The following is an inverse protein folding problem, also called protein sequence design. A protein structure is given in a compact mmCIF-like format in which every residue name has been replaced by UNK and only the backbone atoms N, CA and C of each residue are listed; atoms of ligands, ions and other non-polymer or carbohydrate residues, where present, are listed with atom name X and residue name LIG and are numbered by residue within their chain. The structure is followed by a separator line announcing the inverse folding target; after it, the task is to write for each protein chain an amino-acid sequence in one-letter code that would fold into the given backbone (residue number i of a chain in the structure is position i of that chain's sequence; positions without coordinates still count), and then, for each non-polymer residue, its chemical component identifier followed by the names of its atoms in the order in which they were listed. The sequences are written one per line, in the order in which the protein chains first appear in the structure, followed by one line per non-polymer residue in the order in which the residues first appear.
data_IF_231663403785
#
_entry.id   IF_231663403785
#
_cell.length_a   1.000
_cell.length_b   1.000
_cell.length_c   1.000
_cell.angle_alpha   90.00
_cell.angle_beta   90.00
_cell.angle_gamma   90.00
#
_symmetry.space_group_name_H-M   'P 1'
#
loop_
_entity.id
_entity.type
_entity.pdbx_description
1 polymer ?
#
# COMPACT_ATOMS: atom_id res chain seq x y z
N UNK A 1 -19.08 -11.48 -10.92
CA UNK A 1 -18.09 -11.85 -11.71
C UNK A 1 -17.21 -12.60 -11.29
N UNK A 2 -16.57 -11.95 -10.25
CA UNK A 2 -15.32 -12.94 -9.61
C UNK A 2 -15.68 -14.38 -9.53
N UNK A 3 -16.93 -14.76 -8.65
CA UNK A 3 -17.22 -16.16 -8.12
C UNK A 3 -17.28 -16.47 -9.15
N UNK A 4 -18.35 -16.56 -10.66
CA UNK A 4 -18.61 -16.74 -11.63
C UNK A 4 -18.02 -17.31 -12.66
N UNK A 5 -16.11 -16.80 -12.98
CA UNK A 5 -15.16 -17.51 -13.24
C UNK A 5 -13.98 -18.22 -12.18
N UNK A 6 -14.89 -18.46 -11.24
CA UNK A 6 -13.61 -19.25 -9.76
C UNK A 6 -12.66 -18.50 -9.73
N UNK A 7 -12.44 -16.86 -9.86
CA UNK A 7 -11.30 -16.11 -9.17
C UNK A 7 -11.42 -16.10 -7.88
N UNK A 8 -12.28 -16.28 -7.20
CA UNK A 8 -12.47 -15.77 -5.91
C UNK A 8 -13.32 -16.73 -4.87
N UNK A 9 -13.20 -17.27 -4.03
CA UNK A 9 -14.20 -18.26 -3.20
C UNK A 9 -14.41 -17.91 -1.35
N UNK A 10 -14.82 -16.95 -1.28
CA UNK A 10 -15.47 -16.40 -0.34
C UNK A 10 -16.02 -17.28 0.93
N UNK A 11 -16.66 -17.81 0.58
CA UNK A 11 -17.41 -18.81 1.25
C UNK A 11 -16.73 -20.01 2.00
N UNK A 12 -15.54 -21.03 0.94
CA UNK A 12 -14.31 -21.43 1.98
C UNK A 12 -13.26 -20.41 2.43
N UNK A 13 -12.79 -19.15 2.21
CA UNK A 13 -12.52 -18.35 3.04
C UNK A 13 -13.34 -18.13 4.26
N UNK A 14 -14.39 -17.96 4.37
CA UNK A 14 -15.41 -17.74 5.66
C UNK A 14 -15.39 -18.80 6.62
N UNK A 15 -15.40 -20.04 5.73
CA UNK A 15 -15.03 -21.38 6.48
C UNK A 15 -13.39 -21.68 7.24
N UNK A 16 -12.32 -20.79 6.89
CA UNK A 16 -10.87 -20.66 6.77
C UNK A 16 -10.82 -19.66 8.38
N UNK A 17 -11.43 -18.25 7.85
CA UNK A 17 -10.64 -17.20 9.05
C UNK A 17 -12.32 -16.53 9.33
N UNK A 18 -13.31 -16.88 8.24
CA UNK A 18 -14.54 -15.99 9.16
C UNK A 18 -14.71 -14.79 7.98
N UNK A 19 -15.24 -13.89 8.57
CA UNK A 19 -15.52 -12.58 7.64
C UNK A 19 -14.27 -12.23 7.28
N UNK A 20 -14.77 -11.07 6.40
CA UNK A 20 -13.35 -9.69 5.85
C UNK A 20 -12.36 -10.32 5.49
N UNK A 21 -11.98 -11.64 5.04
CA UNK A 21 -11.22 -12.74 4.39
C UNK A 21 -11.66 -13.32 3.20
N UNK A 22 -10.30 -13.40 1.96
CA UNK A 22 -10.80 -13.33 0.37
C UNK A 22 -10.08 -14.63 0.25
N UNK A 23 -10.16 -15.61 -0.45
CA UNK A 23 -9.45 -17.00 -1.58
C UNK A 23 -9.53 -17.00 -2.37
N UNK A 24 -8.38 -16.89 -3.22
CA UNK A 24 -8.17 -16.66 -4.57
C UNK A 24 -7.75 -17.78 -5.19
N UNK A 25 -8.73 -18.37 -6.10
CA UNK A 25 -8.06 -19.38 -6.73
C UNK A 25 -7.71 -19.45 -8.87
N UNK A 26 -6.92 -20.56 -8.81
CA UNK A 26 -6.88 -20.82 -10.24
C UNK A 26 -6.05 -19.20 -11.32
N UNK A 27 -6.54 -18.46 -12.05
CA UNK A 27 -6.50 -17.31 -12.63
C UNK A 27 -6.71 -16.27 -11.93
N UNK A 28 -7.25 -16.01 -10.54
CA UNK A 28 -7.92 -15.44 -10.30
C UNK A 28 -6.05 -15.11 -8.83
N UNK A 29 -5.84 -15.84 -8.62
CA UNK A 29 -5.00 -15.97 -7.91
C UNK A 29 -3.56 -16.20 -8.88
N UNK A 30 -3.44 -16.26 -10.01
CA UNK A 30 -2.21 -15.77 -10.87
C UNK A 30 -2.07 -14.25 -10.85
N UNK A 31 -3.80 -13.97 -11.50
CA UNK A 31 -3.36 -12.20 -11.50
C UNK A 31 -3.23 -11.77 -10.27
N UNK A 32 -3.47 -12.00 -8.91
CA UNK A 32 -3.10 -10.85 -8.06
C UNK A 32 -1.35 -10.99 -7.98
N UNK A 33 -0.72 -12.62 -8.46
CA UNK A 33 0.76 -12.30 -8.04
C UNK A 33 1.11 -11.45 -9.48
N UNK A 34 0.78 -11.68 -10.50
CA UNK A 34 1.29 -10.92 -11.64
C UNK A 34 0.82 -9.26 -11.04
N UNK A 35 0.56 -8.85 -10.55
CA UNK A 35 -0.37 -7.69 -10.20
C UNK A 35 1.13 -7.16 -9.42
N UNK A 36 1.38 -8.20 -8.45
CA UNK A 36 2.40 -7.68 -7.45
C UNK A 36 3.33 -7.76 -8.29
N UNK A 37 4.02 -8.62 -8.97
CA UNK A 37 5.54 -8.05 -9.91
C UNK A 37 5.32 -7.21 -10.60
N UNK A 38 4.55 -6.91 -11.33
CA UNK A 38 3.91 -5.80 -12.53
C UNK A 38 4.33 -4.38 -11.18
N UNK A 39 3.80 -4.34 -10.00
CA UNK A 39 3.61 -3.22 -9.26
C UNK A 39 5.37 -3.58 -8.55
N UNK A 40 6.03 -4.08 -8.26
CA UNK A 40 7.38 -4.04 -7.71
C UNK A 40 8.21 -3.64 -9.06
N UNK A 41 8.50 -4.38 -10.05
CA UNK A 41 9.25 -4.26 -11.19
C UNK A 41 9.04 -2.47 -12.08
N UNK A 42 7.65 -2.19 -11.89
CA UNK A 42 7.53 -0.86 -12.24
C UNK A 42 8.31 0.14 -11.04
N UNK A 43 8.61 -0.23 -9.91
CA UNK A 43 9.06 0.67 -9.11
C UNK A 43 9.88 0.64 -8.60
N UNK A 44 10.58 -0.23 -8.94
CA UNK A 44 12.08 -0.80 -8.62
C UNK A 44 13.17 -0.53 -9.99
N UNK A 45 12.29 -0.61 -11.69
CA UNK A 45 13.39 -0.52 -13.01
C UNK A 45 12.68 1.03 -13.43
N UNK A 46 11.68 1.65 -13.23
CA UNK A 46 11.50 3.19 -13.06
C UNK A 46 11.95 4.18 -12.66
N UNK A 47 11.44 3.66 -11.15
CA UNK A 47 11.40 4.64 -10.53
C UNK A 47 12.35 4.74 -9.29
N UNK A 48 13.08 3.88 -9.46
CA UNK A 48 14.56 3.89 -8.71
C UNK A 48 14.44 3.47 -7.16
N UNK A 49 13.43 2.81 -6.78
CA UNK A 49 13.18 2.04 -5.53
C UNK A 49 14.30 0.90 -5.75
N UNK A 50 14.78 0.64 -4.06
CA UNK A 50 15.00 -0.54 -3.92
C UNK A 50 14.32 -1.05 -3.21
N UNK A 51 13.96 -2.84 -3.35
CA UNK A 51 12.90 -3.75 -2.53
C UNK A 51 13.69 -3.94 -1.87
N UNK A 52 12.56 -4.20 -0.46
CA UNK A 52 12.73 -4.72 0.59
C UNK A 52 11.62 -5.69 1.02
N UNK A 53 12.62 -6.95 1.37
CA UNK A 53 11.40 -7.79 2.22
C UNK A 53 11.39 -8.10 3.41
N UNK A 54 10.53 -7.21 3.87
CA UNK A 54 10.46 -7.15 5.62
C UNK A 54 9.94 -8.33 6.22
N UNK A 55 10.03 -8.60 7.80
CA UNK A 55 9.39 -8.75 8.23
C UNK A 55 8.18 -8.44 8.50
N UNK A 56 6.81 -9.34 8.58
CA UNK A 56 5.68 -9.39 8.95
C UNK A 56 4.96 -9.39 10.55
N UNK A 57 5.57 -9.56 11.49
CA UNK A 57 5.90 -9.44 12.47
C UNK A 57 6.73 -8.46 12.91
N UNK A 58 6.22 -7.39 14.13
CA UNK A 58 7.01 -6.27 13.84
C UNK A 58 6.91 -6.17 15.84
N UNK A 59 7.92 -5.97 16.46
CA UNK A 59 8.40 -5.29 17.65
C UNK A 59 7.48 -4.51 17.69
N UNK A 60 6.61 -3.64 18.86
CA UNK A 60 6.00 -2.87 19.79
C UNK A 60 6.51 -1.30 19.37
N UNK A 61 7.35 -1.22 19.50
CA UNK A 61 8.60 -0.26 19.22
C UNK A 61 8.44 0.46 17.87
N UNK A 62 8.28 -0.47 16.78
CA UNK A 62 8.50 -0.09 15.36
C UNK A 62 6.76 0.36 15.08
N UNK A 63 5.82 -0.05 15.81
CA UNK A 63 4.15 0.65 15.61
C UNK A 63 4.14 1.81 16.14
N UNK A 64 5.03 2.28 17.37
CA UNK A 64 5.01 3.19 18.03
C UNK A 64 6.02 4.33 17.08
N UNK A 65 7.66 3.81 16.31
CA UNK A 65 7.44 4.77 15.86
C UNK A 65 7.22 5.35 13.94
N UNK A 66 5.97 4.73 13.30
CA UNK A 66 5.54 5.28 12.81
C UNK A 66 3.76 5.80 13.11
N UNK A 67 3.71 5.81 14.38
CA UNK A 67 2.48 6.32 14.72
C UNK A 67 0.79 5.61 14.97
N UNK A 68 1.02 4.24 14.73
CA UNK A 68 0.02 3.43 15.04
C UNK A 68 -0.52 3.61 16.32
N UNK A 69 1.01 3.55 17.31
CA UNK A 69 0.96 2.98 18.44
C UNK A 69 1.20 4.56 19.68
N UNK A 70 0.26 5.12 20.33
CA UNK A 70 -0.59 3.97 21.39
C UNK A 70 -2.17 3.55 20.90
N UNK A 71 -2.27 4.63 19.75
CA UNK A 71 -3.88 5.53 19.47
C UNK A 71 -4.47 4.70 19.60
N UNK A 72 -4.10 3.53 17.79
CA UNK A 72 -5.09 2.57 17.35
C UNK A 72 -4.54 1.26 17.61
N UNK A 73 -3.73 1.18 18.50
CA UNK A 73 -3.63 -0.18 19.28
C UNK A 73 -4.85 -1.40 19.70
N UNK A 74 -6.07 -0.91 18.96
CA UNK A 74 -7.36 -1.98 18.83
C UNK A 74 -7.37 -2.30 17.88
N UNK A 75 -6.86 -1.32 16.81
CA UNK A 75 -6.71 -1.77 15.01
C UNK A 75 -6.27 -2.55 14.88
N UNK A 76 -5.26 -2.91 15.75
CA UNK A 76 -4.20 -3.65 14.92
C UNK A 76 -4.46 -5.40 15.93
N UNK A 77 -3.66 -6.59 14.95
CA UNK A 77 -3.28 -7.34 15.14
C UNK A 77 -2.40 -8.09 16.51
N UNK A 78 -2.11 -7.66 17.37
CA UNK A 78 -1.57 -8.21 18.49
C UNK A 78 -0.95 -9.34 19.06
N UNK A 79 0.04 -9.81 19.24
CA UNK A 79 0.44 -10.92 19.50
C UNK A 79 1.16 -10.73 20.52
N UNK A 80 1.84 -12.02 21.29
CA UNK A 80 2.10 -11.54 22.77
C UNK A 80 2.44 -11.05 23.65
N UNK A 81 0.89 -10.65 23.74
CA UNK A 81 0.52 -9.78 25.21
C UNK A 81 0.94 -8.52 25.03
N UNK A 82 0.34 -8.14 22.95
CA UNK A 82 0.54 -7.03 22.26
C UNK A 82 2.34 -6.13 22.72
N UNK A 83 2.98 -7.22 22.68
CA UNK A 83 4.67 -6.95 22.73
C UNK A 83 5.03 -7.00 21.08
N UNK A 84 4.41 -7.34 20.32
CA UNK A 84 4.43 -8.12 18.65
C UNK A 84 2.95 -8.00 18.29
N UNK A 85 3.26 -7.27 16.75
CA UNK A 85 2.05 -7.25 15.82
C UNK A 85 2.27 -7.49 14.85
N UNK A 86 1.07 -7.80 14.18
CA UNK A 86 1.24 -8.12 12.45
C UNK A 86 1.03 -6.79 12.06
N UNK A 87 1.71 -6.85 10.60
CA UNK A 87 2.03 -5.83 10.60
C UNK A 87 0.81 -4.66 9.31
N UNK A 88 0.12 -3.49 9.98
CA UNK A 88 -1.00 -3.09 8.55
C UNK A 88 -0.81 -2.31 7.52
N UNK A 89 0.48 -2.16 7.35
CA UNK A 89 1.26 -2.03 6.13
C UNK A 89 2.61 -2.59 5.74
N UNK A 90 3.53 -2.07 4.67
CA UNK A 90 5.00 -2.66 5.00
C UNK A 90 5.77 -0.88 5.59
N UNK A 91 5.06 -0.12 5.40
CA UNK A 91 5.29 1.26 6.10
C UNK A 91 6.18 1.20 7.55
N UNK A 92 5.39 0.09 8.05
CA UNK A 92 5.97 0.26 9.68
C UNK A 92 7.09 -0.89 9.61
N UNK A 93 7.11 -2.00 8.78
CA UNK A 93 8.77 -2.31 9.07
C UNK A 93 9.65 -1.37 8.05
N UNK A 94 9.70 -1.06 7.14
CA UNK A 94 10.29 -0.68 6.37
C UNK A 94 10.81 0.86 6.59
N UNK A 95 10.16 1.49 7.21
CA UNK A 95 10.53 3.12 7.74
C UNK A 95 11.58 3.13 8.90
N UNK A 96 10.85 2.09 9.70
CA UNK A 96 11.93 1.17 10.82
C UNK A 96 13.25 0.67 10.59
N UNK A 97 13.52 -0.16 9.25
CA UNK A 97 14.88 0.03 8.73
C UNK A 97 16.09 1.11 9.22
N UNK A 98 15.98 2.63 9.03
CA UNK A 98 16.23 3.24 9.60
C UNK A 98 16.20 3.77 11.30
N UNK A 99 15.38 3.31 12.02
CA UNK A 99 15.05 3.25 13.35
C UNK A 99 16.82 3.90 14.04
N UNK A 100 16.68 4.43 15.01
CA UNK A 100 18.13 5.32 15.41
C UNK A 100 19.28 5.27 14.89
N UNK A 101 19.15 5.02 13.47
CA UNK A 101 20.24 5.94 12.83
C UNK A 101 20.54 7.39 13.09
N UNK A 102 21.85 7.87 12.53
CA UNK A 102 22.39 9.04 12.13
C UNK A 102 23.07 9.16 10.78
N UNK A 103 22.23 9.17 9.74
CA UNK A 103 22.70 8.86 8.25
C UNK A 103 23.87 10.12 7.74
N UNK A 104 24.51 9.85 6.71
CA UNK A 104 25.04 11.36 6.38
C UNK A 104 24.06 11.40 5.45
N UNK A 105 24.54 12.83 4.92
CA UNK A 105 23.20 13.44 4.17
C UNK A 105 23.44 13.18 2.58
N UNK A 106 24.86 12.41 2.01
CA UNK A 106 24.80 11.53 1.25
C UNK A 106 23.95 10.74 0.19
N UNK A 107 23.79 10.00 1.45
CA UNK A 107 22.21 8.97 1.73
C UNK A 107 21.51 9.20 1.18
N UNK A 108 20.74 10.50 1.14
CA UNK A 108 19.74 11.35 0.96
C UNK A 108 19.42 11.52 -0.81
N UNK A 109 18.20 10.99 -1.27
CA UNK A 109 17.03 10.52 -0.35
C UNK A 109 17.33 9.25 -0.48
N UNK A 110 17.18 8.40 0.37
CA UNK A 110 16.58 6.69 0.45
C UNK A 110 15.29 6.61 -0.01
N UNK A 111 14.87 5.11 -0.82
CA UNK A 111 13.87 4.78 -1.96
C UNK A 111 13.80 3.23 -1.37
N UNK A 112 12.90 3.06 -0.68
CA UNK A 112 12.27 1.75 -0.52
C UNK A 112 11.18 1.56 -0.87
N UNK A 113 10.99 -0.13 -1.39
CA UNK A 113 9.47 -1.05 -1.80
C UNK A 113 9.83 -1.97 -1.68
N UNK A 114 8.40 -2.29 -1.13
CA UNK A 114 8.15 -3.75 -0.86
C UNK A 114 7.02 -4.31 -0.57
N UNK A 115 6.45 -5.35 -1.23
CA UNK A 115 5.24 -6.06 -0.83
C UNK A 115 5.01 -6.99 0.22
N UNK A 116 4.34 -6.41 1.33
CA UNK A 116 3.76 -7.45 2.31
C UNK A 116 1.85 -7.97 2.22
N UNK A 117 1.91 -9.29 2.96
CA UNK A 117 0.52 -9.00 3.63
C UNK A 117 0.12 -8.06 4.60
N UNK A 118 -0.88 -7.16 4.85
CA UNK A 118 -1.53 -6.03 5.74
C UNK A 118 -2.36 -6.80 6.72
N UNK A 119 -2.28 -6.30 7.83
CA UNK A 119 -3.62 -6.97 8.44
C UNK A 119 -3.74 -5.70 9.57
N UNK A 120 -5.40 -5.60 9.36
CA UNK A 120 -6.21 -4.64 9.89
C UNK A 120 -7.29 -5.56 10.73
N UNK A 121 -7.60 -4.86 11.81
CA UNK A 121 -9.03 -5.66 12.29
C UNK A 121 -10.39 -4.86 12.54
N UNK A 122 -10.02 -3.66 11.47
CA UNK A 122 -11.03 -2.77 11.04
C UNK A 122 -12.14 -2.68 12.23
N UNK A 123 -12.10 -2.11 13.52
CA UNK A 123 -12.42 -2.16 14.35
C UNK A 123 -13.26 -0.59 14.31
N UNK A 124 -14.98 -1.12 14.21
CA UNK A 124 -15.70 -0.12 14.31
C UNK A 124 -16.29 -0.35 12.44
N UNK A 125 -15.77 -0.78 12.03
CA UNK A 125 -16.38 -1.14 10.12
C UNK A 125 -17.58 -1.70 10.67
N UNK A 126 -18.01 -2.42 11.52
CA UNK A 126 -19.08 -3.74 11.98
C UNK A 126 -20.46 -3.30 11.11
N UNK A 127 -20.81 -3.86 9.71
CA UNK A 127 -21.99 -3.44 9.42
C UNK A 127 -21.66 -2.81 7.81
N UNK A 128 -20.54 -2.13 7.87
CA UNK A 128 -20.32 -1.06 6.68
C UNK A 128 -20.17 -1.78 5.41
N UNK A 129 -20.57 -1.80 4.57
CA UNK A 129 -20.37 -1.99 2.93
C UNK A 129 -19.56 -3.79 2.40
N UNK A 130 -19.29 -4.65 3.70
CA UNK A 130 -18.69 -5.63 3.88
C UNK A 130 -18.74 -6.77 2.38
N UNK A 131 -19.19 -6.12 1.08
CA UNK A 131 -18.86 -7.65 0.00
C UNK A 131 -18.26 -6.95 -0.67
N UNK A 132 -17.46 -7.99 -0.81
CA UNK A 132 -16.30 -8.05 -2.12
C UNK A 132 -15.00 -8.31 -1.04
N UNK A 133 -14.28 -7.31 -1.98
CA UNK A 133 -12.28 -7.34 -1.70
C UNK A 133 -12.09 -5.69 -1.31
N UNK A 134 -13.11 -4.84 -0.67
CA UNK A 134 -13.43 -3.31 -0.35
C UNK A 134 -12.56 -3.18 0.78
N UNK A 135 -12.93 -3.87 1.96
CA UNK A 135 -12.13 -3.85 3.01
C UNK A 135 -11.76 -5.26 4.04
N UNK A 136 -11.12 -6.05 4.01
CA UNK A 136 -10.53 -6.90 4.20
C UNK A 136 -9.63 -6.52 5.82
N UNK A 137 -9.94 -7.79 6.49
CA UNK A 137 -8.69 -7.99 7.65
C UNK A 137 -7.01 -7.77 6.90
N UNK A 138 -7.62 -8.88 5.80
CA UNK A 138 -5.95 -9.18 5.47
C UNK A 138 -5.80 -8.92 3.92
N UNK A 139 -4.87 -8.10 3.51
CA UNK A 139 -4.93 -7.70 1.81
C UNK A 139 -3.61 -7.68 1.80
N UNK A 140 -2.94 -7.95 0.59
CA UNK A 140 -1.49 -7.25 -0.33
C UNK A 140 -1.43 -5.82 -0.36
N UNK A 141 -0.18 -5.61 -0.57
CA UNK A 141 0.21 -3.91 -1.22
C UNK A 141 1.32 -3.79 -1.39
N UNK A 142 1.82 -3.44 -2.24
CA UNK A 142 3.28 -2.92 -2.40
C UNK A 142 2.91 -1.22 -2.09
N UNK A 143 4.31 -1.08 -1.19
CA UNK A 143 4.76 0.18 -0.52
C UNK A 143 5.47 0.85 -0.70
N UNK A 144 5.57 2.04 -1.16
CA UNK A 144 6.79 3.46 -0.97
C UNK A 144 6.74 4.38 -0.28
N UNK A 145 8.17 4.24 0.23
CA UNK A 145 8.68 4.57 1.46
C UNK A 145 10.05 5.55 0.86
N UNK A 146 10.12 6.56 1.92
CA UNK A 146 10.95 7.58 1.15
C UNK A 146 11.45 8.47 2.73
N UNK A 147 12.35 8.52 2.24
CA UNK A 147 13.61 9.15 3.38
C UNK A 147 14.23 10.20 2.59
N UNK A 148 14.45 11.24 3.81
CA UNK A 148 14.45 12.43 2.47
C UNK A 148 15.17 13.83 3.34
N UNK A 149 15.85 14.81 2.89
CA UNK A 149 16.23 15.89 3.28
C UNK A 149 14.47 16.92 3.14
N UNK A 150 15.10 17.92 5.11
CA UNK A 150 13.45 18.39 5.06
C UNK A 150 13.09 19.33 4.00
N UNK A 151 14.09 20.17 3.37
CA UNK A 151 13.94 20.96 2.37
C UNK A 151 13.12 20.82 1.34
N UNK A 152 13.36 19.22 0.78
CA UNK A 152 12.79 18.27 -0.40
C UNK A 152 11.78 17.71 -0.36
N UNK A 153 11.32 17.72 1.27
CA UNK A 153 10.17 16.73 1.30
C UNK A 153 8.97 16.68 0.53
N UNK A 154 8.32 18.14 -0.14
CA UNK A 154 7.00 18.12 -0.17
C UNK A 154 7.00 17.71 -1.82
N UNK A 155 8.51 18.21 -2.75
CA UNK A 155 8.79 17.95 -3.71
C UNK A 155 8.50 16.33 -4.01
N UNK A 156 9.29 15.46 -3.17
CA UNK A 156 9.38 14.45 -2.76
C UNK A 156 7.94 13.81 -2.35
N UNK A 157 7.06 14.34 -2.23
CA UNK A 157 5.61 13.93 -1.88
C UNK A 157 4.91 13.89 -3.08
N UNK A 158 5.22 15.25 -4.45
CA UNK A 158 4.60 15.40 -5.65
C UNK A 158 5.04 14.00 -6.36
N UNK A 159 6.29 14.18 -6.51
CA UNK A 159 7.10 12.90 -7.37
C UNK A 159 6.39 11.13 -6.83
N UNK A 160 6.32 11.62 -5.05
CA UNK A 160 5.79 9.92 -4.96
C UNK A 160 4.89 9.49 -5.42
N UNK A 161 3.63 10.75 -5.84
CA UNK A 161 2.11 10.29 -5.64
C UNK A 161 2.25 10.01 -7.42
N UNK A 162 3.44 11.12 -7.84
CA UNK A 162 3.24 10.49 -9.60
C UNK A 162 4.24 9.39 -9.78
N UNK A 163 4.81 8.72 -8.94
CA UNK A 163 5.07 7.26 -8.59
C UNK A 163 3.98 6.43 -8.94
N UNK A 164 2.67 6.62 -8.07
CA UNK A 164 1.60 5.71 -7.71
C UNK A 164 0.58 5.76 -9.06
N UNK A 165 0.25 7.29 -9.53
CA UNK A 165 -0.14 7.51 -10.61
C UNK A 165 0.24 6.78 -11.97
N UNK A 166 1.43 6.29 -12.09
CA UNK A 166 2.47 5.86 -13.53
C UNK A 166 1.83 4.13 -13.16
N UNK A 167 0.96 3.84 -11.94
CA UNK A 167 0.69 2.46 -12.54
C UNK A 167 -0.66 2.64 -12.58
N UNK A 168 -1.58 3.19 -12.40
CA UNK A 168 -2.92 3.25 -12.83
C UNK A 168 -2.91 3.84 -14.35
N UNK A 169 -1.79 5.11 -14.57
CA UNK A 169 -1.83 5.27 -16.36
C UNK A 169 -1.30 3.85 -17.23
N UNK A 170 -0.23 3.56 -16.54
CA UNK A 170 0.26 2.14 -17.70
C UNK A 170 -1.00 1.11 -17.92
N UNK A 171 -1.96 0.58 -16.46
CA UNK A 171 -2.65 -0.21 -16.66
C UNK A 171 -3.73 0.44 -17.41
N UNK A 172 -4.08 1.61 -18.13
CA UNK A 172 -5.21 2.13 -18.29
C UNK A 172 -6.45 2.43 -17.35
N UNK A 173 -5.91 2.46 -16.42
CA UNK A 173 -7.52 2.93 -15.74
C UNK A 173 -7.49 4.21 -15.26
N UNK A 174 -8.85 4.80 -15.32
CA UNK A 174 -9.26 6.10 -15.35
C UNK A 174 -9.27 6.04 -13.39
N UNK A 175 -8.62 7.20 -13.22
CA UNK A 175 -8.71 7.56 -11.93
C UNK A 175 -8.69 9.64 -11.46
N UNK A 176 -8.99 9.81 -10.01
CA UNK A 176 -8.40 11.20 -9.80
C UNK A 176 -7.56 11.02 -8.96
N UNK A 177 -6.97 12.38 -8.27
CA UNK A 177 -6.08 12.61 -7.23
C UNK A 177 -7.17 13.54 -6.32
N UNK A 178 -6.72 13.58 -4.98
CA UNK A 178 -7.76 14.23 -4.51
C UNK A 178 -6.73 14.73 -2.94
N UNK A 179 -6.34 15.97 -3.01
CA UNK A 179 -5.61 16.64 -1.38
C UNK A 179 -6.76 16.45 -0.15
N UNK A 180 -6.42 15.66 0.69
CA UNK A 180 -7.34 15.31 1.83
C UNK A 180 -7.51 16.66 2.69
N UNK A 181 -8.61 17.03 3.08
CA UNK A 181 -9.05 18.34 4.08
C UNK A 181 -8.33 18.10 5.16
N UNK A 182 -8.34 19.04 6.14
CA UNK A 182 -7.43 18.43 7.54
C UNK A 182 -8.03 17.57 8.41
N UNK A 183 -9.87 17.72 8.44
CA UNK A 183 -10.52 16.65 9.11
C UNK A 183 -10.68 15.24 8.60
N UNK A 184 -9.78 15.07 7.97
CA UNK A 184 -9.62 13.41 6.92
C UNK A 184 -8.04 13.07 6.89
N UNK A 185 -7.24 14.05 7.70
CA UNK A 185 -5.56 13.50 7.16
C UNK A 185 -5.29 12.49 8.53
N UNK A 186 -4.48 11.72 8.16
CA UNK A 186 -4.05 10.48 8.66
C UNK A 186 -3.36 11.35 9.94
N UNK A 187 -3.38 10.47 11.26
CA UNK A 187 -2.99 11.25 12.14
C UNK A 187 -0.73 11.20 12.79
N UNK A 188 -0.59 10.84 11.58
CA UNK A 188 0.77 11.15 11.40
C UNK A 188 1.22 12.03 10.56
N UNK A 189 0.13 12.11 9.62
CA UNK A 189 0.07 12.61 8.13
C UNK A 189 0.61 14.84 8.49
N UNK A 190 1.37 15.39 7.62
CA UNK A 190 1.12 16.71 7.24
C UNK A 190 0.61 17.43 6.02
N UNK A 191 0.34 16.51 5.04
CA UNK A 191 -0.06 16.43 3.65
C UNK A 191 -0.14 14.89 3.30
N UNK A 192 -1.29 15.25 2.60
CA UNK A 192 -1.71 13.84 1.81
C UNK A 192 -2.66 13.49 0.63
N UNK A 193 -2.36 12.99 -0.10
CA UNK A 193 -3.01 12.97 -1.86
C UNK A 193 -3.21 11.50 -1.41
N UNK A 194 -4.84 11.27 -1.95
CA UNK A 194 -4.94 10.18 -2.02
C UNK A 194 -5.49 9.56 -3.67
N UNK A 195 -5.10 8.95 -4.35
CA UNK A 195 -5.65 8.62 -5.23
C UNK A 195 -6.67 7.13 -5.51
N UNK A 196 -8.15 7.81 -6.23
CA UNK A 196 -9.31 7.14 -6.04
C UNK A 196 -8.88 6.47 -8.19
N UNK A 197 -9.32 5.12 -7.90
CA UNK A 197 -9.60 4.48 -9.31
C UNK A 197 -11.32 4.58 -9.51
N UNK A 198 -11.84 5.01 -10.81
CA UNK A 198 -12.80 4.66 -11.06
C UNK A 198 -13.26 3.17 -11.27
N UNK A 199 -14.47 2.74 -10.68
CA UNK A 199 -14.85 0.98 -10.93
C UNK A 199 -16.56 1.54 -11.48
N UNK A 200 -16.12 0.83 -12.58
CA UNK A 200 -17.74 0.76 -13.50
C UNK A 200 -19.15 0.08 -12.85
N UNK A 201 -18.52 -0.77 -12.14
CA UNK A 201 -19.62 -2.15 -11.39
C UNK A 201 -19.95 -1.48 -9.80
N UNK A 202 -19.64 -0.41 -9.77
CA UNK A 202 -19.44 0.13 -8.05
C UNK A 202 -20.39 1.68 -8.64
N UNK A 203 -19.98 2.22 -9.42
CA UNK A 203 -20.60 3.47 -9.83
C UNK A 203 -19.86 4.67 -9.01
N UNK A 204 -18.53 4.38 -8.78
CA UNK A 204 -17.63 5.25 -7.72
C UNK A 204 -16.66 5.26 -7.68
N UNK A 205 -15.87 6.34 -7.27
CA UNK A 205 -14.07 5.97 -7.03
C UNK A 205 -13.93 5.08 -5.83
N UNK A 206 -13.05 4.83 -6.13
CA UNK A 206 -12.27 3.73 -4.39
C UNK A 206 -10.65 4.20 -4.31
N UNK A 207 -10.66 4.61 -3.41
CA UNK A 207 -9.12 5.04 -2.81
C UNK A 207 -8.23 3.83 -3.07
N UNK A 208 -7.34 3.76 -4.16
CA UNK A 208 -6.09 2.71 -4.03
C UNK A 208 -4.72 2.84 -3.96
N UNK A 209 -4.62 3.90 -3.45
CA UNK A 209 -3.73 5.31 -3.17
C UNK A 209 -3.86 6.32 -1.71
N UNK A 210 -3.08 5.88 -0.80
CA UNK A 210 -2.54 7.17 0.12
C UNK A 210 -1.26 7.48 -0.25
N UNK A 211 -0.99 8.78 -0.23
CA UNK A 211 0.60 8.94 -0.50
C UNK A 211 0.45 10.49 0.59
N UNK A 212 1.93 10.21 1.71
CA UNK A 212 1.74 10.88 2.89
C UNK A 212 2.98 11.47 2.74
N UNK A 213 3.28 13.34 3.31
CA UNK A 213 4.24 13.47 3.88
C UNK A 213 4.10 13.68 5.25
N UNK A 214 4.72 12.90 5.94
CA UNK A 214 5.01 13.06 7.87
C UNK A 214 5.80 14.18 8.21
N UNK A 215 6.75 15.08 7.74
CA UNK A 215 7.84 15.87 7.99
C UNK A 215 8.75 14.90 8.79
N UNK A 216 9.15 15.84 9.87
CA UNK A 216 9.96 14.76 11.24
C UNK A 216 8.96 14.21 12.04
N UNK A 217 7.41 13.97 12.01
CA UNK A 217 6.81 13.40 13.03
C UNK A 217 7.33 11.86 13.38
N UNK A 218 7.40 11.34 12.53
CA UNK A 218 8.16 9.74 12.65
C UNK A 218 9.81 9.44 12.82
N UNK A 219 10.09 10.72 12.35
CA UNK A 219 11.79 10.36 12.44
C UNK A 219 11.97 11.13 14.01
N UNK A 220 11.25 11.83 14.31
CA UNK A 220 11.05 11.96 16.17
C UNK A 220 11.33 10.90 17.05
N UNK A 221 9.97 9.98 16.52
CA UNK A 221 9.67 8.85 17.20
C UNK A 221 10.77 7.47 17.40
N UNK A 222 11.38 8.14 15.88
CA UNK A 222 12.39 6.67 15.58
C UNK A 222 13.78 7.17 16.10
N UNK A 223 13.90 8.54 16.45
CA UNK A 223 15.62 8.60 16.54
C UNK A 223 15.90 8.79 15.16
N UNK A 224 15.67 8.92 14.13
CA UNK A 224 16.09 8.84 12.93
C UNK A 224 16.68 10.19 12.38
N UNK A 225 17.98 10.46 12.00
CA UNK A 225 18.81 11.61 11.77
C UNK A 225 19.46 11.70 11.13
N UNK A 226 20.16 12.16 10.42
CA UNK A 226 21.31 12.54 9.61
C UNK A 226 22.05 13.55 10.03
N UNK A 227 23.29 13.43 9.41
CA UNK A 227 24.54 14.67 9.77
C UNK A 227 24.82 15.70 8.94
N UNK A 228 23.87 16.76 9.07
CA UNK A 228 24.14 18.14 8.18
C UNK A 228 25.67 18.35 7.30
N UNK A 229 25.53 18.26 6.32
CA UNK A 229 27.15 18.85 5.83
C UNK A 229 27.49 20.07 5.93
N UNK A 230 26.90 20.86 6.34
CA UNK A 230 27.47 22.39 6.38
C UNK A 230 27.59 22.94 8.00
N UNK A 231 26.92 22.45 8.76
CA UNK A 231 26.86 22.78 10.35
C UNK A 231 27.59 21.69 11.01
N UNK A 232 27.42 20.62 10.25
CA UNK A 232 27.84 19.38 11.15
C UNK A 232 26.33 18.61 12.23
N UNK A 233 25.87 19.46 12.40
CA UNK A 233 24.60 18.92 13.61
C UNK A 233 23.96 17.80 12.94
N UNK A 234 23.13 17.05 13.99
CA UNK A 234 22.21 16.20 13.46
C UNK A 234 20.59 16.67 13.87
N UNK A 235 20.49 16.40 12.40
CA UNK A 235 18.88 16.89 12.29
C UNK A 235 18.13 15.63 11.77
N UNK A 236 16.60 15.91 12.13
CA UNK A 236 15.99 15.11 11.93
C UNK A 236 15.26 14.84 10.30
N UNK A 237 15.21 13.85 9.55
CA UNK A 237 15.28 13.34 8.56
C UNK A 237 13.85 13.86 8.30
N UNK A 238 12.82 13.81 7.11
CA UNK A 238 11.45 13.39 6.94
C UNK A 238 11.59 12.39 6.37
N UNK A 239 10.24 11.84 6.57
CA UNK A 239 9.72 10.49 6.23
C UNK A 239 7.96 10.67 5.34
N UNK A 240 7.88 9.91 4.26
CA UNK A 240 6.81 9.58 3.80
C UNK A 240 6.83 8.20 3.20
N UNK A 241 5.17 7.99 2.75
CA UNK A 241 4.53 6.61 2.36
C UNK A 241 3.64 7.07 1.46
N UNK A 242 3.54 6.24 0.25
CA UNK A 242 2.61 5.95 -0.40
C UNK A 242 1.94 4.75 -1.20
N UNK A 243 0.99 4.28 -1.22
CA UNK A 243 0.66 2.70 -1.80
C UNK A 243 0.77 2.55 -3.10
N UNK A 244 1.49 1.90 -3.88
CA UNK A 244 2.08 1.84 -5.35
C UNK A 244 1.52 0.41 -6.15
N UNK A 245 0.34 0.09 -5.48
CA UNK A 245 -1.28 0.53 -4.78
C UNK A 245 -1.18 -0.69 -3.70
N UNK A 246 -2.68 -0.46 -3.53
CA UNK A 246 -3.17 -1.26 -2.40
C UNK A 246 -3.71 -2.67 -3.60
N UNK A 247 -3.63 -3.75 -3.65
CA UNK A 247 -3.78 -4.78 -4.30
C UNK A 247 -5.88 -4.68 -4.30
N UNK A 248 -6.26 -5.27 -3.35
CA UNK A 248 -7.92 -5.18 -3.54
C UNK A 248 -8.16 -4.17 -4.12
N UNK A 249 -8.37 -3.34 -4.02
CA UNK A 249 -9.33 -1.87 -4.68
C UNK A 249 -8.68 -2.14 -6.22
N UNK A 250 -7.13 -1.88 -6.52
CA UNK A 250 -6.59 -2.35 -7.79
C UNK A 250 -7.22 -3.49 -8.90
N UNK A 251 -7.35 -4.67 -7.57
CA UNK A 251 -8.31 -5.75 -8.38
C UNK A 251 -9.74 -5.69 -8.88
N UNK A 252 -10.58 -5.09 -8.11
CA UNK A 252 -11.66 -4.98 -8.26
C UNK A 252 -11.38 -3.74 -9.12
N UNK A 253 -11.15 -3.12 -9.75
CA UNK A 253 -11.18 -1.81 -10.54
C UNK A 253 -10.33 -2.31 -12.32
N UNK A 254 -9.87 -3.34 -12.24
CA UNK A 254 -8.86 -3.95 -13.00
C UNK A 254 -10.38 -4.96 -13.97
N UNK A 255 -10.81 -5.76 -12.79
CA UNK A 255 -11.97 -6.45 -13.48
C UNK A 255 -12.72 -5.67 -13.75
N UNK A 256 -13.85 -4.91 -13.19
CA UNK A 256 -14.41 -3.64 -14.18
C UNK A 256 -14.11 -3.35 -15.13
N UNK A 257 -13.27 -2.53 -14.87
CA UNK A 257 -12.60 -1.90 -16.49
C UNK A 257 -12.73 -2.42 -17.69
N UNK A 258 -11.90 -4.27 -17.48
CA UNK A 258 -11.81 -4.93 -18.79
C UNK A 258 -12.94 -6.25 -18.52
N UNK A 259 -13.64 -6.35 -18.49
CA UNK A 259 -14.91 -6.80 -18.67
C UNK A 259 -15.54 -6.93 -20.42
N UNK A 260 -15.94 -8.02 -20.69
CA UNK A 260 -16.96 -8.07 -21.60
C UNK A 260 -17.68 -8.88 -21.51
N UNK A 261 -18.75 -8.21 -22.58
CA UNK A 261 -20.30 -8.70 -22.57
C UNK A 261 -20.63 -9.66 -22.96
N UNK A 262 -19.24 -10.93 -23.09
CA UNK A 262 -19.41 -12.32 -23.06
C UNK A 262 -19.18 -13.07 -21.62
N UNK A 263 -18.57 -11.98 -20.75
CA UNK A 263 -18.30 -12.15 -19.23
C UNK A 263 -17.08 -12.21 -18.79
N UNK A 264 -16.10 -12.56 -20.17
CA UNK A 264 -14.43 -12.57 -20.10
C UNK A 264 -14.20 -11.53 -19.73
N UNK A 265 -12.40 -11.37 -18.88
CA UNK A 265 -11.69 -9.94 -18.98
C UNK A 265 -11.16 -10.17 -19.25
N UNK A 266 -10.11 -8.97 -19.82
CA UNK A 266 -9.36 -8.62 -20.93
C UNK A 266 -7.88 -8.72 -19.75
N UNK A 267 -6.49 -8.94 -20.32
CA UNK A 267 -5.33 -8.48 -19.37
C UNK A 267 -4.60 -7.00 -20.68
N UNK A 268 -5.02 -5.91 -19.40
CA UNK A 268 -4.25 -4.69 -19.79
C UNK A 268 -2.94 -5.67 -20.72
N UNK A 269 -2.31 -4.57 -21.83
CA UNK A 269 -1.01 -4.92 -22.40
C UNK A 269 -0.12 -5.25 -21.70
N UNK A 270 0.36 -4.42 -20.79
CA UNK A 270 1.57 -4.20 -19.55
C UNK A 270 1.28 -5.33 -18.69
N UNK A 271 0.33 -5.69 -18.26
CA UNK A 271 0.09 -7.00 -17.05
C UNK A 271 1.01 -8.15 -18.06
N UNK A 272 0.31 -8.64 -19.33
CA UNK A 272 0.10 -9.74 -20.26
C UNK A 272 1.95 -10.64 -20.01
N UNK A 273 2.53 -9.85 -20.02
CA UNK A 273 3.86 -10.39 -19.98
C UNK A 273 4.26 -11.49 -18.51
N UNK A 274 3.75 -10.71 -17.53
CA UNK A 274 3.51 -11.00 -15.98
C UNK A 274 1.86 -12.37 -16.01
N UNK A 275 1.33 -11.67 -16.65
CA UNK A 275 0.31 -13.04 -16.61
C UNK A 275 -0.03 -14.24 -17.85
N UNK A 276 0.78 -13.91 -18.44
CA UNK A 276 1.25 -14.91 -19.76
C UNK A 276 -0.12 -14.93 -20.69
N UNK A 277 -0.73 -14.30 -20.50
CA UNK A 277 -2.16 -14.24 -21.15
C UNK A 277 -2.76 -13.14 -21.83
N UNK A 278 -3.73 -13.18 -22.74
CA UNK A 278 -4.03 -11.65 -22.83
C UNK A 278 -5.71 -11.49 -22.57
N UNK A 279 -6.46 -12.84 -21.93
CA UNK A 279 -7.71 -12.65 -20.95
C UNK A 279 -7.81 -13.92 -20.48
N UNK A 280 -8.95 -13.28 -19.01
CA UNK A 280 -9.48 -14.52 -18.20
C UNK A 280 -10.67 -14.71 -18.84
N UNK A 281 -10.50 -16.33 -18.88
CA UNK A 281 -11.99 -16.83 -19.53
C UNK A 281 -12.20 -17.97 -18.45
N UNK A 282 -13.90 -18.27 -18.64
CA UNK A 282 -14.21 -19.76 -17.92
C UNK A 282 -13.86 -20.76 -18.18
N UNK A 283 -13.29 -21.83 -17.34
CA UNK A 283 -12.72 -22.86 -17.63
C UNK A 283 -13.68 -23.96 -17.49
#
# INVERSE_FOLDING_TARGET
MAERLNLIDFDSASKIAGSGFALFRGQGAKLQRSLIQFLLDKQTKENGYTEISPPYVVDRSCMIGTGQLPKFEEDMYGIEQNQMFLAPTAEVPVTNIEREKILSQEELPIKYTAHTPCFRREAGSAGTGNRGLIRMHQFDKVELVKIVHPDNSYDELESLTEDAESILETLGLHYRRIELCTGDLGFSAAKTYDLEVWAPGQNEYLEVSSCSNFEDYQARRMKLRFKDAETGKNLFAHTLNGSGTALPRLYVALLETYQREDGSIDIPSALQPYFGDSSIKAS
#
